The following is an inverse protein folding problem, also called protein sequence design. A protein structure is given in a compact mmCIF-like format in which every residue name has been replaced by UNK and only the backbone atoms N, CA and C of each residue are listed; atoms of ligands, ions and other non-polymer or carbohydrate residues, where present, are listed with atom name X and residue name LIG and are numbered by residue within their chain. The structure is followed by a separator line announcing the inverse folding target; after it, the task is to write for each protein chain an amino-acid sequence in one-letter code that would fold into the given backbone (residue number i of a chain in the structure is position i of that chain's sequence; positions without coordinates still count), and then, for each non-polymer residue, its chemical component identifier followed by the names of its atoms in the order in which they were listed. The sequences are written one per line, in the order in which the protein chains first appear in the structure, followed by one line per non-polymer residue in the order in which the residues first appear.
data_IF_989488841188
#
_entry.id   IF_989488841188
#
_cell.length_a   1.000
_cell.length_b   1.000
_cell.length_c   1.000
_cell.angle_alpha   90.00
_cell.angle_beta   90.00
_cell.angle_gamma   90.00
#
_symmetry.space_group_name_H-M   'P 1'
#
loop_
_entity.id
_entity.type
_entity.pdbx_description
1 polymer ?
#
# COMPACT_ATOMS: atom_id res chain seq x y z
N UNK A 1 6.17 7.09 25.49
CA UNK A 1 4.71 7.02 25.13
C UNK A 1 4.10 5.69 25.89
N UNK A 2 3.54 6.32 26.65
CA UNK A 2 2.79 4.84 27.45
C UNK A 2 2.23 4.16 26.52
N UNK A 3 2.00 2.55 27.08
CA UNK A 3 0.86 1.51 26.07
C UNK A 3 -0.32 2.24 25.90
N UNK A 4 -0.83 1.91 27.04
CA UNK A 4 -2.40 2.15 27.10
C UNK A 4 -2.54 3.87 25.65
N UNK A 5 -1.88 4.66 26.00
CA UNK A 5 -1.43 6.07 25.03
C UNK A 5 -1.14 5.43 23.37
N UNK A 6 -0.27 4.58 23.42
CA UNK A 6 0.39 4.04 22.33
C UNK A 6 -1.39 3.34 21.52
N UNK A 7 -1.63 2.41 22.51
CA UNK A 7 -3.17 1.85 21.55
C UNK A 7 -4.40 2.77 21.80
N UNK A 8 -4.22 3.18 22.05
CA UNK A 8 -5.55 4.68 21.88
C UNK A 8 -4.99 5.27 20.76
N UNK A 9 -4.12 5.88 20.62
CA UNK A 9 -3.64 6.36 19.03
C UNK A 9 -3.47 5.57 17.86
N UNK A 10 -3.60 4.11 17.94
CA UNK A 10 -2.97 3.35 16.83
C UNK A 10 -4.48 2.79 16.69
N UNK A 11 -5.86 2.69 16.92
CA UNK A 11 -6.82 2.71 17.13
C UNK A 11 -7.48 4.11 16.04
N UNK A 12 -7.37 4.93 16.41
CA UNK A 12 -8.02 6.60 16.43
C UNK A 12 -7.25 7.15 14.42
N UNK A 13 -6.02 6.65 14.57
CA UNK A 13 -5.30 6.65 13.29
C UNK A 13 -6.06 6.79 12.20
N UNK A 14 -6.27 7.59 11.03
CA UNK A 14 -6.91 8.09 9.85
C UNK A 14 -6.23 8.61 9.23
N UNK A 15 -6.45 8.53 7.51
CA UNK A 15 -5.37 9.00 6.74
C UNK A 15 -6.34 9.68 5.61
N UNK A 16 -7.94 9.64 5.93
CA UNK A 16 -8.88 9.94 5.03
C UNK A 16 -9.86 11.16 5.66
N UNK A 17 -10.44 11.81 4.89
CA UNK A 17 -12.27 12.56 5.50
C UNK A 17 -13.37 11.58 5.77
N UNK A 18 -13.78 11.52 6.76
CA UNK A 18 -15.30 10.92 7.17
C UNK A 18 -16.32 10.91 6.21
N UNK A 19 -16.32 12.38 6.13
CA UNK A 19 -17.47 13.26 4.88
C UNK A 19 -17.71 12.06 3.36
N UNK A 20 -15.99 12.61 3.11
CA UNK A 20 -16.25 12.06 1.53
C UNK A 20 -15.97 10.51 1.05
N UNK A 21 -15.59 9.94 2.53
CA UNK A 21 -15.16 8.26 2.16
C UNK A 21 -16.29 7.40 1.61
N UNK A 22 -17.48 7.93 1.93
CA UNK A 22 -18.99 6.66 1.37
C UNK A 22 -18.35 7.08 -0.65
N UNK A 23 -18.45 8.15 -1.02
CA UNK A 23 -18.19 8.44 -2.41
C UNK A 23 -17.36 7.99 -2.78
N UNK A 24 -15.77 8.13 -2.48
CA UNK A 24 -14.84 7.53 -2.88
C UNK A 24 -15.00 6.13 -2.89
N UNK A 25 -15.14 5.51 -2.14
CA UNK A 25 -15.15 4.02 -1.89
C UNK A 25 -15.80 3.66 -2.74
N UNK A 26 -16.75 3.96 -3.40
CA UNK A 26 -17.77 3.29 -4.59
C UNK A 26 -16.84 3.01 -5.71
N UNK A 27 -15.72 3.81 -5.91
CA UNK A 27 -14.68 3.62 -7.06
C UNK A 27 -13.17 3.58 -6.57
N UNK A 28 -13.16 3.37 -5.65
CA UNK A 28 -11.61 3.45 -5.26
C UNK A 28 -11.43 2.60 -3.64
N UNK A 29 -11.13 1.16 -3.85
CA UNK A 29 -11.23 0.50 -2.93
C UNK A 29 -9.98 1.18 -1.59
N UNK A 30 -9.15 1.82 -1.99
CA UNK A 30 -7.87 2.54 -0.96
C UNK A 30 -8.09 3.59 -1.12
N UNK A 31 -9.89 3.99 -1.35
CA UNK A 31 -9.96 5.46 -0.20
C UNK A 31 -9.23 5.96 0.73
N UNK A 32 -9.72 4.77 1.59
CA UNK A 32 -9.01 5.41 3.43
C UNK A 32 -7.70 5.83 3.44
N UNK A 33 -6.88 5.26 2.60
CA UNK A 33 -5.54 6.23 2.39
C UNK A 33 -4.87 6.37 1.72
N UNK A 34 -5.30 6.53 0.23
CA UNK A 34 -5.73 7.41 -0.84
C UNK A 34 -4.68 8.24 -1.54
N UNK A 35 -5.17 9.30 -0.95
CA UNK A 35 -4.47 10.30 -0.55
C UNK A 35 -3.02 9.97 -0.08
N UNK A 36 -2.66 9.75 1.08
CA UNK A 36 -1.50 9.90 1.81
C UNK A 36 -0.59 8.91 1.19
N UNK A 37 -1.19 7.16 0.45
CA UNK A 37 -0.60 7.13 -0.15
C UNK A 37 0.43 7.31 -1.95
N UNK A 38 -0.89 7.98 -2.49
CA UNK A 38 0.06 8.60 -3.63
C UNK A 38 0.72 9.80 -3.64
N UNK A 39 0.45 10.76 -2.28
CA UNK A 39 1.37 11.89 -2.16
C UNK A 39 2.80 10.97 -1.44
N UNK A 40 2.72 10.25 -1.11
CA UNK A 40 4.31 9.13 -0.65
C UNK A 40 4.70 8.56 -1.60
N UNK A 41 3.75 8.08 -2.90
CA UNK A 41 4.67 7.54 -3.70
C UNK A 41 5.29 8.75 -4.93
N UNK A 42 4.17 9.83 -4.62
CA UNK A 42 5.04 10.89 -5.70
C UNK A 42 6.75 11.24 -5.37
N UNK A 43 6.83 11.20 -4.13
CA UNK A 43 7.89 11.84 -3.54
C UNK A 43 9.31 10.50 -4.26
N UNK A 44 8.83 9.38 -4.36
CA UNK A 44 10.02 7.94 -4.35
C UNK A 44 11.17 8.84 -5.83
N UNK A 45 10.18 8.98 -6.87
CA UNK A 45 11.12 9.50 -8.29
C UNK A 45 11.76 10.73 -7.53
N UNK A 46 11.62 11.71 -6.99
CA UNK A 46 12.29 12.73 -6.56
C UNK A 46 13.80 12.68 -5.75
N UNK A 47 13.37 11.75 -5.00
CA UNK A 47 14.41 11.58 -3.44
C UNK A 47 15.00 10.53 -4.16
N UNK A 48 15.47 9.83 -5.33
CA UNK A 48 15.83 9.32 -5.46
C UNK A 48 16.15 9.01 -7.51
N UNK A 49 17.14 9.11 -8.35
CA UNK A 49 17.21 8.69 -10.11
C UNK A 49 17.68 6.98 -10.27
N UNK A 50 17.19 6.27 -10.34
CA UNK A 50 17.35 4.76 -10.65
C UNK A 50 18.83 5.13 -11.50
N UNK A 51 19.74 3.88 -11.64
CA UNK A 51 20.01 3.55 -12.43
C UNK A 51 19.84 2.88 -13.88
N UNK A 52 20.95 2.63 -14.75
CA UNK A 52 20.60 2.00 -15.64
C UNK A 52 19.40 0.64 -15.97
N UNK A 53 19.41 0.02 -14.84
CA UNK A 53 18.82 -1.21 -14.80
C UNK A 53 17.42 -1.39 -13.56
N UNK A 54 16.54 -1.23 -14.54
CA UNK A 54 15.18 -1.66 -12.62
C UNK A 54 14.37 -2.60 -13.08
N UNK A 55 14.34 -3.36 -11.86
CA UNK A 55 13.27 -4.45 -11.81
C UNK A 55 11.73 -3.89 -11.54
N UNK A 56 10.61 -5.00 -12.10
CA UNK A 56 9.48 -4.66 -11.64
C UNK A 56 8.96 -6.32 -10.70
N UNK A 57 8.88 -6.34 -9.96
CA UNK A 57 8.32 -7.55 -8.92
C UNK A 57 7.22 -6.92 -8.25
N UNK A 58 6.53 -8.58 -7.95
CA UNK A 58 5.63 -8.27 -7.08
C UNK A 58 6.30 -8.03 -5.47
N UNK A 59 5.67 -7.58 -4.43
CA UNK A 59 5.77 -7.08 -2.89
C UNK A 59 4.31 -7.69 -2.50
N UNK A 60 4.36 -8.70 -1.24
CA UNK A 60 3.21 -8.68 -0.69
C UNK A 60 3.41 -8.66 0.95
N UNK A 61 2.32 -8.19 1.34
CA UNK A 61 2.46 -7.96 2.61
C UNK A 61 0.90 -8.84 3.43
N UNK A 62 1.68 -9.90 4.28
CA UNK A 62 0.75 -10.80 5.36
C UNK A 62 -0.16 -9.33 5.51
N UNK A 63 -1.94 -10.17 5.31
CA UNK A 63 -2.54 -9.23 6.63
C UNK A 63 -4.21 -10.77 6.34
N UNK A 64 -4.60 -10.49 7.70
CA UNK A 64 -5.21 -11.19 7.64
C UNK A 64 -6.96 -10.99 8.29
N UNK A 65 -6.98 -9.46 8.20
CA UNK A 65 -8.07 -8.43 8.56
C UNK A 65 -9.06 -8.68 7.58
N UNK A 66 -10.25 -8.07 7.43
CA UNK A 66 -11.40 -8.22 6.14
C UNK A 66 -10.82 -6.76 5.37
N UNK A 67 -9.99 -7.09 4.11
CA UNK A 67 -9.60 -6.12 3.24
C UNK A 67 -10.18 -6.88 1.76
N UNK A 68 -10.82 -6.00 1.13
CA UNK A 68 -11.68 -6.64 -0.02
C UNK A 68 -11.43 -6.57 -1.63
N UNK A 69 -9.49 -6.41 -1.24
CA UNK A 69 -8.78 -6.85 -2.26
C UNK A 69 -7.36 -7.48 -1.97
N UNK A 70 -7.59 -8.06 -0.51
CA UNK A 70 -6.46 -9.44 -0.35
C UNK A 70 -6.40 -10.23 -1.55
N UNK A 71 -5.82 -10.85 -1.62
CA UNK A 71 -5.38 -11.71 -2.24
C UNK A 71 -5.06 -13.35 -1.82
N UNK A 72 -5.46 -14.42 -2.60
CA UNK A 72 -5.30 -15.66 -2.15
C UNK A 72 -3.78 -16.17 -3.03
N UNK A 73 -2.78 -16.27 -1.82
CA UNK A 73 -1.71 -16.90 -2.72
C UNK A 73 -1.00 -18.39 -2.15
N UNK A 74 -1.44 -19.93 -3.05
CA UNK A 74 -1.16 -20.78 -1.86
C UNK A 74 0.14 -21.47 -1.71
N UNK A 75 0.92 -20.91 -2.66
CA UNK A 75 2.36 -21.16 -3.40
C UNK A 75 3.36 -19.93 -2.36
N UNK A 76 2.97 -19.23 -1.95
CA UNK A 76 3.40 -18.26 -0.47
C UNK A 76 3.37 -18.45 0.92
N UNK A 77 4.40 -18.17 1.86
CA UNK A 77 4.10 -18.47 3.36
C UNK A 77 3.05 -18.08 3.43
N UNK A 78 2.94 -17.06 3.26
CA UNK A 78 1.39 -16.48 3.92
C UNK A 78 0.09 -16.32 2.86
N UNK A 79 -0.17 -17.11 3.21
CA UNK A 79 -1.71 -17.36 2.53
C UNK A 79 -2.63 -16.38 1.63
N UNK A 80 -2.64 -15.55 3.03
CA UNK A 80 -3.24 -14.03 2.38
C UNK A 80 -2.39 -13.05 2.59
N UNK A 81 -2.64 -12.12 1.69
CA UNK A 81 -1.90 -10.99 1.71
C UNK A 81 -2.27 -9.79 0.60
N UNK A 82 -1.87 -8.61 0.81
CA UNK A 82 -1.74 -7.48 -0.12
C UNK A 82 -0.89 -7.50 -0.77
N UNK A 83 -1.01 -7.25 -2.25
CA UNK A 83 -0.67 -7.27 -3.03
C UNK A 83 -0.16 -5.75 -3.82
N UNK A 84 1.72 -5.90 -3.71
CA UNK A 84 2.02 -4.55 -4.61
C UNK A 84 2.74 -4.63 -5.86
N UNK A 85 2.52 -3.80 -6.96
CA UNK A 85 3.85 -4.06 -7.57
C UNK A 85 4.38 -3.28 -7.60
N UNK A 86 6.07 -3.11 -7.49
CA UNK A 86 6.91 -2.10 -7.24
C UNK A 86 8.27 -2.50 -8.49
N UNK A 87 8.68 -1.11 -8.70
CA UNK A 87 9.10 -1.18 -9.71
C UNK A 87 10.96 -0.51 -8.66
N UNK A 88 12.07 -1.64 -8.83
CA UNK A 88 12.97 -1.07 -7.60
C UNK A 88 14.34 -1.26 -9.04
N UNK A 89 14.91 0.10 -8.68
CA UNK A 89 16.38 -0.22 -8.85
C UNK A 89 17.24 -1.63 -8.84
N UNK A 90 18.31 -1.94 -9.09
CA UNK A 90 18.93 -3.13 -9.10
C UNK A 90 19.74 -3.04 -8.53
N UNK A 91 20.82 -1.59 -8.47
CA UNK A 91 22.38 -1.57 -7.40
C UNK A 91 21.64 -1.20 -6.23
N UNK A 92 20.59 -0.43 -5.60
CA UNK A 92 20.70 -0.10 -4.43
C UNK A 92 19.12 -0.98 -3.60
N UNK A 93 18.20 -1.52 -4.92
CA UNK A 93 17.17 -1.99 -4.39
C UNK A 93 16.04 -0.80 -3.72
N UNK A 94 16.30 -0.03 -4.24
CA UNK A 94 15.32 1.35 -3.84
C UNK A 94 14.35 1.23 -5.02
N UNK A 95 13.21 1.07 -4.06
CA UNK A 95 11.96 1.25 -4.56
C UNK A 95 11.18 2.77 -5.43
N UNK A 96 11.40 2.61 -6.73
CA UNK A 96 11.08 4.01 -7.23
C UNK A 96 9.63 4.28 -7.67
N UNK A 97 8.71 3.37 -7.91
CA UNK A 97 7.65 3.30 -8.15
C UNK A 97 6.72 2.05 -7.54
N UNK A 98 5.47 2.16 -6.76
CA UNK A 98 4.59 1.45 -6.03
C UNK A 98 3.35 1.58 -6.67
N UNK A 99 2.72 0.36 -6.48
CA UNK A 99 1.34 0.43 -7.37
C UNK A 99 0.47 -0.45 -6.03
N UNK A 100 -0.56 -0.47 -5.13
CA UNK A 100 -1.18 -1.41 -4.51
C UNK A 100 -2.11 -1.79 -5.87
N UNK A 101 -2.40 -3.48 -5.72
CA UNK A 101 -3.58 -4.02 -6.27
C UNK A 101 -4.58 -3.99 -5.38
N UNK A 102 -5.65 -3.35 -6.00
CA UNK A 102 -6.49 -3.31 -5.49
C UNK A 102 -8.08 -4.71 -6.18
N UNK A 103 -7.75 -5.80 -7.06
CA UNK A 103 -8.29 -6.42 -7.77
C UNK A 103 -8.42 -5.75 -8.77
N UNK A 104 -9.59 -6.82 -9.53
CA UNK A 104 -10.65 -6.20 -10.67
C UNK A 104 -11.00 -4.97 -9.97
N UNK A 105 -11.34 -3.67 -11.26
CA UNK A 105 -12.32 -2.95 -11.31
C UNK A 105 -14.09 -3.53 -11.79
N UNK A 106 -14.97 -3.23 -10.96
CA UNK A 106 -15.93 -3.50 -11.21
C UNK A 106 -16.58 -3.13 -12.10
#
# INVERSE_FOLDING_TARGET
MPLKVFHIYSRLLRFDDRESRLAIRVSDKLAGIREAWDNWVEQLPYLFNPGSDVTVDEQLVPFRGRCPFQQYMPSKPATYEVKFWVACDVKSSYAWKIQVYTGKLA
#
